data_IF_827796153736
#
_entry.id   IF_827796153736
#
_cell.length_a   1.000
_cell.length_b   1.000
_cell.length_c   1.000
_cell.angle_alpha   90.00
_cell.angle_beta   90.00
_cell.angle_gamma   90.00
#
_symmetry.space_group_name_H-M   'P 1'
#
loop_
_entity.id
_entity.type
_entity.pdbx_description
1 polymer ?
#
# COMPACT_ATOMS: atom_id res chain seq x y z
N UNK A 1 -46.76 10.04 -11.89
CA UNK A 1 -45.87 9.23 -13.11
C UNK A 1 -44.29 9.48 -12.80
N UNK A 2 -43.53 8.55 -12.12
CA UNK A 2 -42.02 8.24 -11.83
C UNK A 2 -40.96 8.27 -13.35
N UNK A 3 -40.45 9.12 -13.44
CA UNK A 3 -39.15 8.40 -14.15
C UNK A 3 -37.68 8.00 -13.89
N UNK A 4 -37.89 6.93 -13.80
CA UNK A 4 -37.29 5.96 -13.37
C UNK A 4 -35.55 6.76 -14.64
N UNK A 5 -34.64 7.03 -13.87
CA UNK A 5 -33.13 7.23 -14.71
C UNK A 5 -32.49 5.56 -14.38
N UNK A 6 -32.16 5.12 -15.65
CA UNK A 6 -31.99 3.70 -16.03
C UNK A 6 -30.20 4.27 -15.34
N UNK A 7 -29.11 3.60 -14.66
CA UNK A 7 -27.83 3.60 -13.96
C UNK A 7 -27.51 2.53 -15.35
N UNK A 8 -26.32 2.66 -15.73
CA UNK A 8 -25.60 1.94 -16.62
C UNK A 8 -24.67 1.06 -15.73
N UNK A 9 -25.01 -0.02 -15.47
CA UNK A 9 -23.90 -0.76 -15.39
C UNK A 9 -22.83 -1.53 -15.97
N UNK A 10 -21.68 -1.31 -16.00
CA UNK A 10 -21.02 -2.13 -16.83
C UNK A 10 -20.71 -3.53 -15.98
N UNK A 11 -21.35 -4.12 -16.52
CA UNK A 11 -21.46 -5.63 -16.72
C UNK A 11 -20.11 -6.24 -16.48
N UNK A 12 -18.97 -6.80 -15.43
CA UNK A 12 -17.58 -7.18 -15.24
C UNK A 12 -18.04 -8.96 -15.50
N UNK A 13 -17.37 -9.07 -16.38
CA UNK A 13 -17.61 -10.96 -16.66
C UNK A 13 -17.09 -11.62 -15.80
N UNK A 14 -17.69 -12.29 -15.17
CA UNK A 14 -16.70 -13.22 -13.84
C UNK A 14 -16.80 -13.91 -14.73
N UNK A 15 -15.46 -14.79 -15.25
CA UNK A 15 -14.98 -16.10 -15.66
C UNK A 15 -15.06 -17.16 -15.02
N UNK A 16 -15.93 -18.18 -15.47
CA UNK A 16 -16.63 -19.28 -14.85
C UNK A 16 -15.40 -20.41 -14.31
N UNK A 17 -15.36 -20.92 -13.42
CA UNK A 17 -14.43 -22.02 -12.58
C UNK A 17 -14.13 -22.94 -13.40
N UNK A 18 -12.78 -22.94 -13.65
CA UNK A 18 -12.40 -24.12 -14.63
C UNK A 18 -11.44 -25.42 -14.41
N UNK A 19 -12.50 -25.86 -12.99
CA UNK A 19 -11.41 -27.02 -12.06
C UNK A 19 -12.84 -28.30 -12.61
N UNK A 20 -13.03 -28.77 -13.93
CA UNK A 20 -13.79 -29.80 -14.23
C UNK A 20 -13.12 -30.11 -16.02
N UNK A 21 -12.15 -30.68 -15.91
CA UNK A 21 -11.69 -32.06 -16.76
C UNK A 21 -10.47 -32.69 -16.82
N UNK A 22 -10.05 -33.71 -16.42
CA UNK A 22 -9.24 -34.65 -16.75
C UNK A 22 -9.08 -34.49 -18.31
N UNK A 23 -7.75 -34.83 -18.83
CA UNK A 23 -7.12 -35.77 -19.88
C UNK A 23 -5.82 -35.06 -20.97
N UNK A 24 -4.57 -35.65 -20.82
CA UNK A 24 -3.46 -35.53 -21.53
C UNK A 24 -2.92 -34.24 -22.07
N UNK A 25 -1.82 -34.11 -21.91
CA UNK A 25 -0.62 -34.14 -22.49
C UNK A 25 1.09 -33.32 -22.52
N UNK A 26 2.02 -34.30 -22.83
CA UNK A 26 3.55 -34.13 -22.00
C UNK A 26 4.07 -33.11 -22.52
N UNK A 27 3.29 -31.81 -23.31
CA UNK A 27 3.80 -30.60 -24.25
C UNK A 27 3.23 -29.82 -23.76
N UNK A 28 2.36 -29.32 -23.11
CA UNK A 28 2.03 -28.45 -22.24
C UNK A 28 2.52 -27.86 -20.98
N UNK A 29 3.17 -28.62 -20.17
CA UNK A 29 3.97 -28.63 -19.56
C UNK A 29 5.03 -28.00 -19.42
N UNK A 30 6.17 -27.57 -20.39
CA UNK A 30 6.87 -26.90 -20.52
C UNK A 30 6.67 -25.38 -21.44
N UNK A 31 5.44 -25.44 -21.78
CA UNK A 31 5.55 -23.92 -22.10
C UNK A 31 4.65 -23.65 -21.15
N UNK A 32 4.00 -23.70 -20.26
CA UNK A 32 3.07 -23.50 -19.13
C UNK A 32 4.71 -23.02 -17.69
N UNK A 33 5.34 -23.56 -18.01
CA UNK A 33 6.38 -23.47 -17.09
C UNK A 33 7.61 -22.27 -17.24
N UNK A 34 7.69 -22.47 -18.74
CA UNK A 34 8.22 -21.17 -19.54
C UNK A 34 7.77 -19.72 -19.59
N UNK A 35 6.32 -20.32 -19.64
CA UNK A 35 5.29 -18.47 -19.40
C UNK A 35 5.40 -18.26 -18.24
N UNK A 36 5.47 -19.07 -16.94
CA UNK A 36 5.46 -18.64 -15.70
C UNK A 36 6.78 -18.08 -15.29
N UNK A 37 7.61 -19.08 -15.33
CA UNK A 37 9.13 -18.49 -15.44
C UNK A 37 9.18 -17.17 -16.02
N UNK A 38 8.87 -16.73 -17.27
CA UNK A 38 8.76 -15.46 -17.63
C UNK A 38 7.97 -14.35 -17.10
N UNK A 39 6.90 -14.98 -16.67
CA UNK A 39 6.29 -13.72 -15.73
C UNK A 39 6.83 -13.10 -14.49
N UNK A 40 7.26 -14.45 -13.39
CA UNK A 40 7.95 -14.20 -12.41
C UNK A 40 9.42 -13.10 -12.76
N UNK A 41 9.80 -13.60 -13.76
CA UNK A 41 11.30 -12.46 -14.01
C UNK A 41 10.62 -11.19 -14.25
N UNK A 42 9.50 -10.95 -14.91
CA UNK A 42 9.17 -9.66 -15.02
C UNK A 42 8.54 -9.25 -13.78
N UNK A 43 8.07 -9.77 -12.70
CA UNK A 43 7.45 -9.17 -11.31
C UNK A 43 9.21 -8.54 -11.06
N UNK A 44 10.25 -9.89 -10.81
CA UNK A 44 10.89 -9.49 -9.89
C UNK A 44 12.08 -8.17 -10.80
N UNK A 45 11.48 -7.63 -11.97
CA UNK A 45 12.17 -6.69 -12.83
C UNK A 45 11.74 -5.52 -12.49
N UNK A 46 10.43 -5.75 -12.58
CA UNK A 46 9.11 -5.02 -12.04
C UNK A 46 10.04 -4.16 -10.35
N UNK A 47 9.87 -5.05 -9.52
CA UNK A 47 10.31 -4.59 -8.45
C UNK A 47 11.48 -3.83 -7.81
N UNK A 48 13.10 -4.14 -8.53
CA UNK A 48 13.86 -3.50 -8.64
C UNK A 48 13.59 -2.49 -9.55
N UNK A 49 12.72 -1.99 -10.11
CA UNK A 49 12.51 -0.63 -10.91
C UNK A 49 11.82 -0.15 -9.82
N UNK A 50 11.07 -0.19 -9.05
CA UNK A 50 10.02 0.20 -8.66
C UNK A 50 10.92 0.57 -6.86
N UNK A 51 12.12 -0.14 -6.66
CA UNK A 51 13.18 -0.23 -5.62
C UNK A 51 13.92 0.68 -5.83
N UNK A 52 14.78 1.10 -7.11
CA UNK A 52 15.55 2.46 -7.58
C UNK A 52 14.52 3.50 -7.87
N UNK A 53 13.68 3.63 -7.78
CA UNK A 53 12.67 4.81 -7.68
C UNK A 53 12.69 4.77 -6.12
N UNK A 54 12.04 4.16 -5.39
CA UNK A 54 12.14 4.53 -3.88
C UNK A 54 13.23 5.04 -3.29
N UNK A 55 13.81 4.17 -3.48
CA UNK A 55 15.34 3.54 -2.49
C UNK A 55 16.50 4.02 -2.30
N UNK A 56 16.02 5.81 -2.14
CA UNK A 56 16.96 7.08 -1.71
C UNK A 56 17.74 6.41 -0.13
N UNK A 57 18.96 6.83 -0.04
CA UNK A 57 19.61 6.64 1.22
C UNK A 57 18.87 7.39 2.04
N UNK A 58 18.38 8.93 1.90
CA UNK A 58 17.77 10.14 2.81
C UNK A 58 16.60 9.44 3.53
N UNK A 59 15.83 8.46 2.55
CA UNK A 59 14.73 8.19 3.11
C UNK A 59 14.63 7.03 3.82
N UNK A 60 15.20 5.76 3.58
CA UNK A 60 15.37 4.71 4.61
C UNK A 60 16.32 4.38 5.43
N UNK A 61 17.64 4.93 5.49
CA UNK A 61 18.44 5.21 6.28
C UNK A 61 19.13 3.98 5.87
N UNK A 62 19.05 3.28 7.36
CA UNK A 62 19.62 1.62 7.43
C UNK A 62 18.73 0.56 6.89
N UNK A 63 17.60 0.82 6.46
CA UNK A 63 16.41 -0.13 6.18
C UNK A 63 16.70 -1.36 5.45
N UNK A 64 17.32 -0.77 3.93
CA UNK A 64 17.74 -1.50 2.81
C UNK A 64 19.21 -1.70 3.02
N UNK A 65 20.16 -1.55 3.87
CA UNK A 65 21.38 -2.19 3.88
C UNK A 65 22.00 -3.17 3.74
N UNK A 66 21.07 -4.19 3.42
CA UNK A 66 21.44 -5.29 3.48
C UNK A 66 20.95 -6.65 2.18
N UNK A 67 22.05 -7.30 1.79
CA UNK A 67 21.07 -8.05 0.78
C UNK A 67 19.82 -9.18 0.54
N UNK A 68 20.01 -9.57 2.47
CA UNK A 68 19.13 -10.32 2.93
C UNK A 68 18.10 -10.01 2.93
N UNK A 69 17.67 -8.34 3.41
CA UNK A 69 16.63 -7.25 3.49
C UNK A 69 15.92 -6.95 2.33
N UNK A 70 16.65 -6.81 1.19
CA UNK A 70 16.12 -6.68 -0.16
C UNK A 70 15.76 -8.08 -0.95
N UNK A 71 16.33 -9.19 -0.65
CA UNK A 71 15.60 -10.38 -1.25
C UNK A 71 15.02 -10.96 -0.50
N UNK A 72 14.44 -10.95 0.57
CA UNK A 72 13.59 -11.17 1.64
C UNK A 72 11.95 -10.37 1.08
N UNK A 73 12.33 -8.97 0.60
CA UNK A 73 10.96 -7.56 0.18
C UNK A 73 10.69 -8.24 -1.11
N UNK A 74 11.66 -8.97 -1.75
CA UNK A 74 11.33 -9.51 -3.63
C UNK A 74 10.57 -10.45 -3.67
N UNK A 75 10.89 -11.76 -2.50
CA UNK A 75 10.13 -12.59 -2.62
C UNK A 75 9.23 -12.75 -2.10
N UNK A 76 8.95 -11.97 -0.85
CA UNK A 76 7.21 -11.71 -0.47
C UNK A 76 6.21 -11.11 -2.10
N UNK A 77 7.20 -9.91 -2.41
CA UNK A 77 6.54 -9.02 -3.75
C UNK A 77 6.40 -10.00 -5.02
N UNK A 78 7.19 -11.19 -5.38
CA UNK A 78 7.11 -12.15 -6.40
C UNK A 78 6.21 -12.98 -5.60
N UNK A 79 5.68 -13.40 -4.37
CA UNK A 79 4.37 -14.34 -3.85
C UNK A 79 3.29 -13.46 -3.86
N UNK A 80 3.09 -12.19 -3.58
CA UNK A 80 2.14 -11.77 -3.32
C UNK A 80 1.68 -11.37 -4.83
N UNK A 81 2.14 -10.68 -6.02
CA UNK A 81 1.75 -10.94 -6.80
C UNK A 81 1.45 -12.15 -8.01
N UNK A 82 2.05 -13.40 -7.45
CA UNK A 82 1.95 -15.16 -7.74
C UNK A 82 0.06 -15.14 -7.29
N UNK A 83 -0.40 -14.59 -6.69
CA UNK A 83 -1.49 -14.58 -6.09
C UNK A 83 -2.43 -13.76 -7.21
N UNK A 84 -3.73 -14.51 -7.82
CA UNK A 84 -4.26 -14.31 -8.97
C UNK A 84 -4.92 -12.87 -8.96
N UNK A 85 -4.80 -12.37 -9.77
CA UNK A 85 -5.34 -10.97 -9.89
C UNK A 85 -4.71 -9.97 -9.23
N UNK A 86 -4.23 -9.89 -8.30
CA UNK A 86 -2.73 -8.71 -7.83
C UNK A 86 -2.32 -7.94 -8.81
N UNK A 87 -1.57 -8.87 -9.84
CA UNK A 87 -0.42 -7.94 -10.51
C UNK A 87 -1.61 -6.92 -11.77
N UNK A 88 -2.84 -7.56 -11.94
CA UNK A 88 -3.74 -6.95 -12.64
C UNK A 88 -4.35 -5.87 -11.87
N UNK A 89 -4.41 -5.63 -10.37
CA UNK A 89 -4.63 -4.58 -10.36
C UNK A 89 -3.69 -3.84 -9.73
N UNK A 90 -2.38 -3.91 -9.81
CA UNK A 90 -1.20 -2.97 -9.48
C UNK A 90 -0.85 -2.88 -10.70
N UNK A 91 -0.88 -2.92 -12.12
CA UNK A 91 -0.93 -2.22 -13.69
C UNK A 91 -2.23 -1.46 -13.56
N UNK A 92 -3.58 -1.36 -12.89
CA UNK A 92 -4.43 -0.70 -13.35
C UNK A 92 -4.10 0.52 -12.66
N UNK A 93 -3.83 -0.05 -10.79
CA UNK A 93 -3.84 1.37 -10.32
C UNK A 93 -2.29 2.28 -11.12
N UNK A 94 -1.27 1.72 -11.16
CA UNK A 94 -0.75 2.14 -11.77
C UNK A 94 -0.65 3.14 -13.07
N UNK A 95 -1.34 2.73 -13.90
CA UNK A 95 -2.12 3.50 -15.05
C UNK A 95 -2.81 4.64 -15.24
N UNK A 96 -3.59 4.25 -14.13
CA UNK A 96 -4.80 5.68 -13.29
C UNK A 96 -3.98 6.53 -12.86
N UNK A 97 -2.85 6.30 -11.75
CA UNK A 97 -2.36 7.09 -10.67
C UNK A 97 -0.90 6.39 -10.33
N UNK A 98 -0.37 7.11 -11.35
CA UNK A 98 1.15 5.94 -11.34
C UNK A 98 1.73 6.62 -9.61
N UNK A 99 2.00 7.86 -9.34
CA UNK A 99 1.96 7.85 -7.80
C UNK A 99 1.43 7.11 -6.68
N UNK A 100 0.20 7.01 -6.59
CA UNK A 100 -0.54 5.98 -5.78
C UNK A 100 0.41 4.72 -5.72
N UNK A 101 0.53 4.24 -7.05
CA UNK A 101 1.16 2.92 -7.54
C UNK A 101 2.55 3.07 -6.64
N UNK A 102 3.25 3.79 -6.83
CA UNK A 102 4.51 4.16 -6.33
C UNK A 102 4.83 4.55 -4.65
N UNK A 103 3.62 5.23 -4.00
CA UNK A 103 3.76 5.50 -2.97
C UNK A 103 2.93 3.70 -2.53
N UNK A 104 2.24 2.90 -3.09
CA UNK A 104 1.91 1.56 -2.25
C UNK A 104 3.09 0.73 -2.39
N UNK A 105 3.94 0.62 -3.50
CA UNK A 105 4.75 -0.02 -3.02
C UNK A 105 5.93 0.63 -2.14
N UNK A 106 6.06 1.70 -1.62
CA UNK A 106 6.79 2.20 -0.60
C UNK A 106 6.41 1.89 0.35
N UNK A 107 5.27 2.07 0.72
CA UNK A 107 4.12 1.72 2.00
C UNK A 107 4.53 0.28 1.67
N UNK A 108 4.88 -0.72 1.05
CA UNK A 108 4.45 -2.20 1.17
C UNK A 108 6.66 -2.28 1.85
N UNK A 109 7.21 -1.67 1.70
CA UNK A 109 8.55 -2.16 1.68
C UNK A 109 8.85 -1.34 3.32
N UNK A 110 8.17 -0.12 3.19
CA UNK A 110 8.53 0.46 4.84
C UNK A 110 7.55 -0.46 5.87
N UNK A 111 6.28 -0.49 5.72
CA UNK A 111 5.12 -1.89 6.37
C UNK A 111 6.03 -3.15 6.51
N UNK A 112 5.96 -3.88 5.29
CA UNK A 112 6.72 -5.13 5.43
C UNK A 112 7.71 -5.36 6.56
N UNK A 113 9.09 -4.45 6.59
CA UNK A 113 9.81 -4.45 7.20
C UNK A 113 9.41 -4.20 8.90
N UNK A 114 8.83 -3.21 9.13
CA UNK A 114 8.44 -3.01 10.57
C UNK A 114 7.67 -4.06 11.15
N UNK A 115 6.69 -4.72 9.94
CA UNK A 115 5.54 -5.53 10.83
C UNK A 115 6.43 -7.00 10.84
N UNK A 116 7.56 -7.12 10.33
CA UNK A 116 8.24 -8.21 10.47
C UNK A 116 9.06 -7.67 11.75
N UNK A 117 9.72 -6.68 12.16
CA UNK A 117 10.15 -6.68 13.25
C UNK A 117 9.53 -6.45 14.40
N UNK A 118 7.70 -6.06 14.31
CA UNK A 118 6.90 -6.24 15.35
C UNK A 118 6.46 -7.70 15.38
N UNK A 119 6.40 -8.97 14.43
CA UNK A 119 6.05 -10.25 14.59
C UNK A 119 4.78 -10.28 14.37
N UNK A 120 4.28 -9.10 13.56
CA UNK A 120 3.07 -9.08 12.90
C UNK A 120 3.07 -10.78 12.53
N UNK A 121 1.35 -10.98 12.51
CA UNK A 121 0.65 -12.83 12.64
C UNK A 121 0.58 -13.42 11.59
N UNK A 122 0.89 -12.62 10.07
CA UNK A 122 0.94 -12.97 9.11
C UNK A 122 1.40 -11.57 7.71
N UNK A 123 2.73 -12.34 7.65
CA UNK A 123 3.65 -10.98 7.13
C UNK A 123 3.38 -10.91 5.65
N UNK A 124 2.65 -11.66 4.80
CA UNK A 124 1.85 -12.18 3.81
C UNK A 124 1.26 -11.60 3.20
N UNK A 125 0.45 -11.47 4.54
CA UNK A 125 -1.40 -10.58 4.27
C UNK A 125 -0.88 -9.12 4.66
N UNK A 126 -0.21 -8.87 5.73
CA UNK A 126 0.36 -7.23 6.24
C UNK A 126 0.97 -6.86 4.79
N UNK A 127 1.49 -7.52 4.09
CA UNK A 127 2.67 -6.98 2.79
C UNK A 127 1.55 -6.69 1.57
N UNK A 128 0.32 -7.58 1.31
CA UNK A 128 -0.45 -7.69 0.59
C UNK A 128 -1.17 -6.12 0.18
N UNK A 129 -2.23 -6.19 2.21
CA UNK A 129 -2.74 -4.94 2.72
C UNK A 129 -2.21 -3.72 2.18
N UNK A 130 -0.51 -3.86 2.86
CA UNK A 130 0.01 -2.38 2.37
C UNK A 130 0.36 -1.99 0.94
N UNK A 131 0.34 -2.75 0.14
CA UNK A 131 0.16 -3.07 -1.59
C UNK A 131 -0.87 -2.64 -1.66
N UNK A 132 -2.06 -2.42 -1.96
CA UNK A 132 -3.18 -2.43 -1.96
C UNK A 132 -4.45 -1.31 -0.81
N UNK A 133 -3.66 -1.01 0.00
CA UNK A 133 -3.98 0.18 0.80
C UNK A 133 -4.81 0.94 -0.16
N UNK A 134 -4.05 1.30 -0.70
CA UNK A 134 -5.00 2.63 -1.96
C UNK A 134 -5.59 2.56 -3.23
N UNK A 135 -5.76 1.05 -3.00
CA UNK A 135 -6.54 0.36 -4.21
C UNK A 135 -7.98 1.00 -5.03
N UNK A 136 -8.60 1.54 -4.00
CA UNK A 136 -9.57 2.52 -3.90
C UNK A 136 -9.59 3.53 -4.81
N UNK A 137 -8.70 4.28 -5.20
CA UNK A 137 -8.13 5.05 -5.77
C UNK A 137 -8.72 5.30 -7.41
N UNK A 138 -9.13 4.36 -7.85
CA UNK A 138 -9.12 3.32 -9.26
C UNK A 138 -10.99 3.99 -9.33
N UNK A 139 -11.81 4.55 -8.08
CA UNK A 139 -12.69 4.83 -8.18
C UNK A 139 -13.05 6.36 -8.38
N UNK A 140 -11.59 7.35 -7.75
CA UNK A 140 -11.55 8.61 -7.75
C UNK A 140 -11.37 9.14 -8.90
N UNK A 141 -12.05 10.11 -9.74
CA UNK A 141 -11.53 11.40 -10.63
C UNK A 141 -10.27 11.50 -11.20
N UNK A 142 -9.32 11.25 -11.85
CA UNK A 142 -8.16 11.80 -12.24
C UNK A 142 -7.84 13.17 -12.16
N UNK A 143 -8.79 14.39 -12.34
CA UNK A 143 -9.06 15.36 -12.05
C UNK A 143 -8.74 15.78 -10.88
N UNK A 144 -9.48 15.24 -9.60
CA UNK A 144 -9.34 15.10 -8.31
C UNK A 144 -8.32 15.13 -7.83
N UNK A 145 -7.62 13.78 -8.41
CA UNK A 145 -6.42 13.40 -7.60
C UNK A 145 -4.94 14.26 -8.11
N UNK A 146 -4.78 15.07 -8.92
CA UNK A 146 -4.22 15.80 -10.06
C UNK A 146 -4.07 16.99 -9.59
N UNK A 147 -5.65 17.30 -9.19
CA UNK A 147 -5.55 19.04 -9.11
C UNK A 147 -4.65 19.76 -8.53
N UNK A 148 -4.39 20.56 -9.36
CA UNK A 148 -2.87 21.82 -8.90
C UNK A 148 -3.91 22.66 -7.86
N UNK A 149 -3.77 22.05 -6.23
CA UNK A 149 -4.16 23.11 -5.50
C UNK A 149 -4.74 22.81 -4.57
N UNK A 150 -5.27 23.70 -3.96
CA UNK A 150 -6.29 22.89 -2.59
C UNK A 150 -7.85 22.50 -3.40
N UNK A 151 -8.08 21.59 -2.73
CA UNK A 151 -9.29 20.75 -2.49
C UNK A 151 -10.16 21.43 -2.29
N UNK A 152 -11.28 21.53 -2.90
CA UNK A 152 -12.27 22.09 -2.23
C UNK A 152 -13.16 20.93 -1.12
N UNK A 153 -14.20 21.11 -0.19
CA UNK A 153 -14.34 20.46 0.53
C UNK A 153 -15.24 19.40 0.06
N UNK A 154 -16.02 19.08 -0.95
CA UNK A 154 -16.32 18.28 -1.71
C UNK A 154 -15.06 17.18 -2.53
N UNK A 155 -14.34 17.67 -3.06
CA UNK A 155 -13.37 16.96 -3.51
C UNK A 155 -12.47 16.46 -2.43
N UNK A 156 -12.70 16.98 -1.42
CA UNK A 156 -11.78 16.16 0.01
C UNK A 156 -12.65 14.84 0.17
N UNK A 157 -13.82 15.01 0.33
CA UNK A 157 -15.40 14.32 0.55
C UNK A 157 -14.72 13.55 -0.50
N UNK A 158 -14.67 13.37 -1.51
CA UNK A 158 -14.28 12.22 -2.62
C UNK A 158 -12.99 11.72 -2.97
N UNK A 159 -12.37 12.28 -2.51
CA UNK A 159 -10.99 10.88 -2.33
C UNK A 159 -11.07 10.82 -0.89
N UNK A 160 -11.95 10.87 -0.21
CA UNK A 160 -11.76 10.02 1.41
C UNK A 160 -12.64 8.49 1.21
N UNK A 161 -13.54 8.51 -0.36
CA UNK A 161 -14.09 7.47 -0.63
C UNK A 161 -13.37 6.33 -0.83
N UNK A 162 -12.29 6.66 -1.21
CA UNK A 162 -11.15 5.50 -1.59
C UNK A 162 -11.27 4.32 -0.42
N UNK A 163 -11.38 5.13 0.28
CA UNK A 163 -10.94 3.62 1.51
C UNK A 163 -12.19 2.82 1.57
N UNK A 164 -13.77 3.42 1.37
CA UNK A 164 -14.88 2.28 1.30
C UNK A 164 -14.61 1.77 0.06
N UNK A 165 -14.01 2.44 -1.04
CA UNK A 165 -14.03 1.75 -2.74
C UNK A 165 -13.27 0.40 -2.60
N UNK A 166 -11.91 1.04 -2.28
CA UNK A 166 -10.75 -0.33 -2.14
C UNK A 166 -11.40 -1.55 -0.85
N UNK A 167 -11.96 -1.04 -0.12
CA UNK A 167 -12.46 -2.43 0.73
C UNK A 167 -13.47 -3.30 -0.48
N UNK A 168 -14.51 -2.36 -0.96
CA UNK A 168 -15.29 -3.50 -2.09
C UNK A 168 -14.58 -3.56 -3.22
N UNK A 169 -13.54 -3.15 -3.64
CA UNK A 169 -12.75 -4.20 -4.71
C UNK A 169 -12.19 -5.04 -3.81
N UNK A 170 -11.81 -5.18 -2.90
CA UNK A 170 -10.99 -6.18 -2.54
C UNK A 170 -11.79 -7.01 -1.97
N UNK A 171 -13.15 -7.09 -1.51
CA UNK A 171 -14.17 -8.04 -1.31
C UNK A 171 -14.32 -8.49 -2.58
N UNK A 172 -14.93 -8.04 -3.53
CA UNK A 172 -15.26 -8.50 -5.05
C UNK A 172 -14.32 -9.21 -6.00
N UNK A 173 -13.13 -9.20 -5.43
CA UNK A 173 -12.09 -10.23 -6.00
C UNK A 173 -11.64 -11.04 -4.76
N UNK A 174 -12.22 -11.23 -3.94
CA UNK A 174 -12.50 -12.66 -2.69
C UNK A 174 -11.30 -12.46 -2.16
N UNK A 175 -10.99 -10.94 -1.61
CA UNK A 175 -9.84 -10.63 -0.81
C UNK A 175 -9.88 -9.97 0.52
N UNK A 176 -11.51 -10.60 0.91
CA UNK A 176 -12.03 -9.82 2.27
C UNK A 176 -11.08 -9.40 3.28
N UNK A 177 -9.71 -10.72 3.45
CA UNK A 177 -8.62 -9.83 4.72
C UNK A 177 -8.08 -9.22 4.53
N UNK A 178 -8.05 -8.43 3.45
CA UNK A 178 -7.27 -7.25 3.02
C UNK A 178 -7.90 -6.58 3.19
N UNK A 179 -9.43 -6.07 2.91
CA UNK A 179 -10.22 -4.72 2.76
C UNK A 179 -10.03 -4.25 4.17
N UNK A 180 -9.52 -4.79 5.61
CA UNK A 180 -9.61 -3.73 6.31
C UNK A 180 -8.31 -2.53 6.21
N UNK A 181 -6.84 -3.16 5.57
CA UNK A 181 -5.90 -2.45 5.51
C UNK A 181 -7.15 -1.04 4.05
N UNK A 182 -6.96 -1.64 3.40
CA UNK A 182 -8.06 -0.25 2.31
C UNK A 182 -8.68 0.84 3.08
N UNK A 183 -9.69 0.27 4.10
CA UNK A 183 -10.76 0.86 4.81
C UNK A 183 -10.28 1.41 5.91
N UNK A 184 -9.51 1.43 7.05
CA UNK A 184 -8.56 1.99 7.78
C UNK A 184 -7.74 2.64 7.97
N UNK A 185 -6.35 2.83 7.10
CA UNK A 185 -5.49 3.64 7.00
C UNK A 185 -5.15 4.73 7.06
N UNK A 186 -6.49 5.31 7.22
CA UNK A 186 -6.68 6.69 7.20
C UNK A 186 -7.55 7.33 8.79
N UNK A 187 -7.77 6.00 9.43
CA UNK A 187 -8.42 6.03 10.87
C UNK A 187 -7.10 6.17 11.80
N UNK A 188 -7.39 7.46 13.10
CA UNK A 188 -6.81 7.66 13.51
C UNK A 188 -6.50 7.40 15.45
N UNK A 189 -5.83 7.07 16.28
CA UNK A 189 -6.19 6.13 17.48
C UNK A 189 -6.57 7.11 18.45
N UNK A 190 -6.69 9.01 18.54
CA UNK A 190 -7.77 9.77 19.08
C UNK A 190 -9.01 9.83 18.49
N UNK A 191 -9.28 8.67 17.32
CA UNK A 191 -10.72 9.08 16.58
C UNK A 191 -11.00 10.20 15.75
N UNK A 192 -9.89 11.11 15.21
CA UNK A 192 -9.88 12.22 14.19
C UNK A 192 -10.11 11.81 12.98
N UNK A 193 -10.13 10.18 12.58
CA UNK A 193 -9.55 9.48 11.14
C UNK A 193 -10.96 9.38 10.39
N UNK A 194 -10.74 8.99 9.10
CA UNK A 194 -12.55 8.29 8.75
C UNK A 194 -11.56 6.95 8.16
N UNK A 195 -12.98 6.49 7.65
CA UNK A 195 -14.22 6.58 7.32
C UNK A 195 -15.10 6.23 8.42
N UNK A 196 -15.22 5.55 9.78
CA UNK A 196 -15.27 4.40 10.03
C UNK A 196 -15.35 5.51 12.49
N UNK A 197 -14.30 6.11 12.36
CA UNK A 197 -13.93 7.21 13.37
C UNK A 197 -13.30 6.07 14.79
N UNK A 198 -12.93 5.20 14.26
CA UNK A 198 -12.21 4.03 14.85
C UNK A 198 -10.87 4.53 15.96
N UNK A 199 -10.97 4.14 17.43
CA UNK A 199 -10.64 4.42 18.37
C UNK A 199 -9.14 3.40 18.75
N UNK A 200 -8.28 3.57 19.79
CA UNK A 200 -7.01 2.60 19.25
C UNK A 200 -7.24 1.09 19.80
N UNK A 201 -8.56 1.04 20.61
CA UNK A 201 -9.32 -0.29 20.80
C UNK A 201 -9.36 -1.47 19.81
N UNK A 202 -10.03 -0.89 19.01
CA UNK A 202 -10.41 -1.40 17.21
C UNK A 202 -9.56 -1.67 16.67
N UNK A 203 -8.35 -1.14 16.31
CA UNK A 203 -6.98 -1.11 15.49
C UNK A 203 -6.26 -1.99 15.58
N UNK A 204 -5.65 -3.07 14.96
CA UNK A 204 -4.97 -4.03 15.05
C UNK A 204 -3.52 -3.75 14.93
N UNK A 205 -2.61 -3.98 15.28
CA UNK A 205 -0.85 -3.96 15.24
C UNK A 205 -0.57 -3.73 13.77
N UNK A 206 -1.39 -4.48 12.45
CA UNK A 206 -0.71 -3.88 11.02
C UNK A 206 -1.17 -2.67 10.58
N UNK A 207 -2.33 -2.48 11.22
CA UNK A 207 -2.98 -1.22 10.72
C UNK A 207 -2.40 -0.34 11.67
N UNK A 208 -2.24 -0.16 12.54
CA UNK A 208 -1.19 1.07 13.07
C UNK A 208 0.01 1.60 12.82
N UNK A 209 0.95 0.00 12.16
CA UNK A 209 1.76 0.20 11.62
C UNK A 209 1.34 0.85 9.85
N UNK A 210 0.82 0.18 9.01
CA UNK A 210 0.02 1.32 8.17
C UNK A 210 0.06 2.82 8.11
N UNK A 211 -0.69 3.06 9.19
CA UNK A 211 -0.98 4.42 9.58
C UNK A 211 0.12 5.42 9.31
N UNK A 212 1.20 4.94 9.94
CA UNK A 212 2.58 5.56 9.91
C UNK A 212 3.56 5.69 9.33
N UNK A 213 3.71 4.28 8.00
CA UNK A 213 3.97 4.47 7.22
C UNK A 213 3.56 5.21 6.35
N UNK A 214 2.01 5.27 5.74
CA UNK A 214 1.65 5.66 4.67
C UNK A 214 1.48 7.13 4.89
N UNK A 215 1.67 8.15 5.85
CA UNK A 215 2.06 8.85 6.33
C UNK A 215 3.51 9.51 5.81
N UNK A 216 4.26 8.74 6.31
CA UNK A 216 5.68 8.87 6.25
C UNK A 216 5.79 9.52 5.18
N UNK A 217 5.26 7.61 4.23
CA UNK A 217 5.93 7.52 2.27
C UNK A 217 5.30 8.95 1.62
N UNK A 218 4.44 9.16 1.76
CA UNK A 218 3.19 10.45 1.51
C UNK A 218 3.69 11.51 1.84
N UNK A 219 4.77 11.87 2.88
CA UNK A 219 5.62 13.25 3.17
C UNK A 219 6.77 13.05 2.31
N UNK A 220 7.20 12.03 2.41
CA UNK A 220 8.85 12.34 1.85
C UNK A 220 9.27 11.88 0.40
N UNK A 221 8.34 11.22 -0.52
CA UNK A 221 7.63 11.10 -1.83
C UNK A 221 7.70 12.23 -3.20
N UNK A 222 8.13 12.45 -3.34
CA UNK A 222 7.86 13.62 -4.64
C UNK A 222 6.41 13.25 -5.18
N UNK A 223 5.28 14.55 -5.06
CA UNK A 223 3.98 14.72 -5.37
C UNK A 223 4.40 15.12 -6.80
N UNK A 224 3.33 14.78 -7.84
CA UNK A 224 3.34 15.58 -8.67
C UNK A 224 2.81 17.22 -8.78
N UNK A 225 2.43 17.80 -7.18
CA UNK A 225 1.91 19.12 -7.24
C UNK A 225 2.65 19.74 -5.73
N UNK A 226 3.53 18.28 -5.20
CA UNK A 226 4.12 18.96 -4.02
C UNK A 226 5.37 18.47 -3.86
N UNK A 227 6.56 18.81 -3.57
CA UNK A 227 7.89 18.38 -3.20
C UNK A 227 8.00 17.47 -2.23
N UNK A 228 8.80 16.58 -2.42
CA UNK A 228 9.21 15.74 -1.14
C UNK A 228 10.02 16.93 -0.19
N UNK A 229 9.24 16.25 1.14
CA UNK A 229 9.99 16.76 2.09
C UNK A 229 11.16 16.22 3.21
N UNK A 230 12.59 16.17 3.36
CA UNK A 230 12.95 15.80 4.37
C UNK A 230 12.99 14.42 5.24
N UNK A 231 13.12 13.29 5.22
CA UNK A 231 12.60 12.26 6.39
C UNK A 231 13.15 12.72 7.46
N UNK A 232 14.12 13.79 8.14
CA UNK A 232 13.64 14.14 9.68
C UNK A 232 12.86 15.82 10.01
N UNK A 233 12.57 16.20 8.77
CA UNK A 233 11.28 16.78 8.43
C UNK A 233 9.52 16.09 8.95
N UNK A 234 9.62 15.31 7.67
CA UNK A 234 8.46 13.99 8.33
C UNK A 234 8.18 13.57 9.23
N UNK A 235 9.38 12.97 10.09
CA UNK A 235 9.57 12.16 11.18
C UNK A 235 9.34 13.51 12.91
N UNK A 236 9.34 14.86 12.08
CA UNK A 236 9.31 15.83 13.03
C UNK A 236 6.98 16.01 13.25
N UNK A 237 6.80 15.94 11.79
CA UNK A 237 5.29 16.04 11.79
C UNK A 237 4.67 14.61 12.42
N UNK A 238 5.06 13.51 12.02
CA UNK A 238 4.65 12.63 12.77
C UNK A 238 4.64 12.54 14.13
N UNK A 239 5.96 12.90 14.99
CA UNK A 239 5.87 13.54 16.25
C UNK A 239 5.45 13.92 17.30
N UNK A 240 5.17 14.95 16.25
CA UNK A 240 3.84 16.22 16.57
C UNK A 240 2.30 15.59 16.58
N UNK A 241 2.24 15.03 15.94
CA UNK A 241 1.16 14.41 15.79
C UNK A 241 0.66 13.23 16.09
N UNK A 242 1.97 12.95 17.00
CA UNK A 242 2.05 11.30 18.11
C UNK A 242 0.52 10.92 18.82
N UNK A 243 -0.20 12.01 18.96
CA UNK A 243 -1.44 11.41 19.52
C UNK A 243 -2.56 10.73 19.04
N UNK A 244 -2.29 10.68 17.07
CA UNK A 244 -3.15 10.08 16.35
C UNK A 244 -2.41 8.32 16.07
N UNK A 245 -1.13 8.31 16.48
CA UNK A 245 -0.57 6.87 16.17
C UNK A 245 0.01 6.29 17.51
N UNK A 246 -0.08 4.82 17.18
CA UNK A 246 0.82 4.28 18.39
C UNK A 246 2.42 4.70 18.79
N UNK A 247 2.56 5.15 19.65
CA UNK A 247 3.86 5.99 20.12
C UNK A 247 4.91 5.08 19.73
N UNK A 248 4.81 3.59 20.50
CA UNK A 248 5.54 2.51 20.16
C UNK A 248 6.46 2.05 19.31
N UNK A 249 4.96 2.02 18.09
CA UNK A 249 5.61 1.81 17.12
C UNK A 249 6.21 2.96 16.09
N UNK A 250 5.67 3.81 16.50
CA UNK A 250 6.68 5.50 15.91
C UNK A 250 7.84 5.16 16.31
N UNK A 251 7.99 5.01 17.53
CA UNK A 251 9.34 5.29 18.32
C UNK A 251 10.20 3.81 17.71
N UNK A 252 9.74 2.84 17.54
CA UNK A 252 9.75 1.73 17.16
C UNK A 252 10.46 2.13 15.19
N UNK A 253 10.00 2.75 14.90
CA UNK A 253 9.90 3.66 13.30
C UNK A 253 10.88 4.13 13.20
N UNK A 254 11.39 5.28 14.08
CA UNK A 254 12.11 6.59 14.29
C UNK A 254 13.52 5.65 13.76
N UNK A 255 13.47 4.57 15.15
CA UNK A 255 14.82 4.09 15.29
C UNK A 255 15.36 2.97 14.21
N UNK A 256 14.27 2.14 13.73
CA UNK A 256 14.71 1.59 12.90
C UNK A 256 15.62 2.11 10.93
N UNK A 257 14.85 3.44 10.92
CA UNK A 257 15.37 4.39 10.21
C UNK A 257 16.92 4.94 10.50
N UNK A 258 17.30 5.34 11.63
CA UNK A 258 18.41 5.23 12.32
C UNK A 258 19.18 6.63 11.27
N UNK A 259 17.97 7.84 10.73
CA UNK A 259 18.06 8.92 10.10
C UNK A 259 19.07 10.19 11.18
N UNK A 260 18.85 9.73 12.62
CA UNK A 260 19.71 10.69 13.56
C UNK A 260 20.89 10.78 13.54
N UNK A 261 21.60 11.79 13.01
CA UNK A 261 23.29 11.79 13.77
C UNK A 261 23.50 11.58 14.96
N UNK A 262 24.48 11.12 15.88
CA UNK A 262 24.75 10.58 16.97
C UNK A 262 24.92 11.78 17.65
N UNK A 263 24.58 13.15 17.54
CA UNK A 263 24.41 14.48 18.00
C UNK A 263 22.75 14.55 18.70
N UNK A 264 21.87 14.53 17.98
CA UNK A 264 20.38 14.17 18.39
C UNK A 264 19.91 13.32 19.30
N UNK A 265 20.99 12.23 20.36
CA UNK A 265 20.01 11.56 21.41
C UNK A 265 19.19 12.16 22.27
N UNK A 266 19.83 13.46 22.33
CA UNK A 266 18.71 13.90 23.70
C UNK A 266 17.04 14.03 22.96
N UNK A 267 16.88 14.10 22.14
CA UNK A 267 14.89 13.94 21.70
C UNK A 267 14.38 12.52 21.89
N UNK A 268 15.24 11.76 21.80
CA UNK A 268 14.50 9.96 22.46
C UNK A 268 14.94 9.65 23.67
N UNK A 269 14.45 10.35 24.97
CA UNK A 269 14.53 10.26 26.38
C UNK A 269 13.17 10.60 26.45
#
# INVERSE_FOLDING_TARGET
MRKRMQNKHTSIVLGENPFDDDLLNDGTNGLAQHQEHVHIQKIEELFFQNLAVVGREHRYGQLLQNNETIALLKNIYIHVHQAYGFHSMTEQLKNWDSYAYIHSFDVFVLGTLLAKKHAANNLIECAAGYLFHDIGKLMISQEILHKNGKLTFQEFDSIKRHTLEGASILDDYGLTSLAPFARSHHERLDGSGYPDRHTSEAINLELRILMIVDVYSALTLKRPYKDEIPAHEALQILIRDAGKFDSFILSSFIHSLNIYHAKSKAFLM
#
